data_IF_508231146549
#
_entry.id   IF_508231146549
#
_cell.length_a   1.000
_cell.length_b   1.000
_cell.length_c   1.000
_cell.angle_alpha   90.00
_cell.angle_beta   90.00
_cell.angle_gamma   90.00
#
_symmetry.space_group_name_H-M   'P 1'
#
loop_
_entity.id
_entity.type
_entity.pdbx_description
1 polymer ?
#
# COMPACT_ATOMS: atom_id res chain seq x y z
N UNK A 1 -6.16 -15.25 6.33
CA UNK A 1 -6.57 -14.14 5.21
C UNK A 1 -6.59 -14.33 3.88
N UNK A 2 -8.35 -14.38 3.23
CA UNK A 2 -7.83 -14.24 1.51
C UNK A 2 -7.49 -12.83 0.96
N UNK A 3 -6.51 -13.03 0.26
CA UNK A 3 -6.05 -12.16 -0.49
C UNK A 3 -6.66 -11.52 -2.32
N UNK A 4 -7.27 -10.56 -2.59
CA UNK A 4 -7.14 -10.32 -4.00
C UNK A 4 -6.37 -9.44 -4.47
N UNK A 5 -5.23 -9.58 -5.93
CA UNK A 5 -5.02 -8.35 -6.46
C UNK A 5 -5.81 -8.12 -7.58
N UNK A 6 -5.43 -6.74 -7.65
CA UNK A 6 -6.52 -5.73 -8.45
C UNK A 6 -5.27 -4.46 -9.41
N UNK A 7 -5.54 -3.97 -10.38
CA UNK A 7 -4.84 -3.19 -11.02
C UNK A 7 -5.84 -2.18 -10.65
N UNK A 8 -5.46 -1.00 -10.94
CA UNK A 8 -5.84 0.40 -10.87
C UNK A 8 -7.48 0.60 -11.79
N UNK A 9 -7.30 -0.08 -12.64
CA UNK A 9 -8.44 0.06 -13.69
C UNK A 9 -9.50 -1.22 -13.33
N UNK A 10 -9.18 -2.29 -12.37
CA UNK A 10 -10.12 -3.09 -12.33
C UNK A 10 -10.59 -3.02 -10.93
N UNK A 11 -9.79 -2.58 -9.66
CA UNK A 11 -10.09 -2.37 -8.39
C UNK A 11 -11.88 -1.24 -8.42
N UNK A 12 -12.08 -1.88 -7.58
CA UNK A 12 -14.01 -1.76 -7.62
C UNK A 12 -14.19 -1.12 -5.83
N UNK A 13 -15.32 -0.47 -5.89
CA UNK A 13 -15.71 0.39 -4.21
C UNK A 13 -15.68 -0.74 -3.52
N UNK A 14 -16.80 -1.92 -4.03
CA UNK A 14 -17.15 -2.86 -2.92
C UNK A 14 -16.01 -3.61 -2.79
N UNK A 15 -14.53 -4.02 -3.45
CA UNK A 15 -13.25 -4.48 -3.41
C UNK A 15 -12.74 -3.22 -1.86
N UNK A 16 -12.91 -2.06 -1.77
CA UNK A 16 -12.66 -1.49 -0.92
C UNK A 16 -13.21 -1.34 0.36
N UNK A 17 -14.70 -1.60 0.24
CA UNK A 17 -15.71 -2.01 1.21
C UNK A 17 -15.47 -3.07 2.04
N UNK A 18 -15.37 -4.11 1.16
CA UNK A 18 -14.94 -5.87 1.88
C UNK A 18 -13.76 -6.26 2.58
N UNK A 19 -12.67 -5.50 2.09
CA UNK A 19 -11.10 -5.27 2.43
C UNK A 19 -11.48 -4.78 3.77
N UNK A 20 -10.58 -5.71 5.28
CA UNK A 20 -10.17 -5.35 5.94
C UNK A 20 -8.45 -4.25 5.97
N UNK A 21 -7.68 -4.86 4.75
CA UNK A 21 -7.10 -4.11 4.61
C UNK A 21 -6.39 -3.48 3.21
N UNK A 22 -5.45 -2.44 2.99
CA UNK A 22 -5.29 -2.59 1.32
C UNK A 22 -3.87 -2.26 1.03
N UNK A 23 -2.94 -3.00 0.63
CA UNK A 23 -1.59 -2.71 0.47
C UNK A 23 -1.46 -1.81 -1.51
N UNK A 24 -1.32 -0.83 -1.47
CA UNK A 24 -1.11 -0.36 -2.35
C UNK A 24 0.36 0.18 -3.18
N UNK A 25 0.39 -0.30 -4.25
CA UNK A 25 1.80 -0.52 -4.81
C UNK A 25 1.67 0.57 -6.37
N UNK A 26 2.81 1.18 -6.80
CA UNK A 26 2.70 2.53 -7.67
C UNK A 26 3.96 2.90 -8.12
N UNK A 27 4.08 2.31 -9.75
CA UNK A 27 5.56 3.18 -9.98
C UNK A 27 5.97 4.44 -9.67
N UNK A 28 6.84 4.77 -9.62
CA UNK A 28 7.62 6.39 -8.94
C UNK A 28 7.50 7.10 -10.41
N UNK A 29 6.41 8.02 -10.65
CA UNK A 29 6.29 8.78 -11.61
C UNK A 29 6.19 10.62 -10.99
N UNK A 30 7.86 11.25 -11.44
CA UNK A 30 8.01 12.46 -10.53
C UNK A 30 7.81 12.69 -9.14
N UNK A 31 8.24 11.22 -8.83
CA UNK A 31 8.52 11.39 -7.16
C UNK A 31 7.35 11.57 -6.27
N UNK A 32 6.30 10.98 -6.87
CA UNK A 32 4.93 10.72 -6.40
C UNK A 32 4.22 9.62 -6.78
N UNK A 33 2.96 8.56 -6.69
CA UNK A 33 2.06 7.98 -7.20
C UNK A 33 1.72 8.00 -8.40
N UNK A 34 1.70 7.34 -9.42
CA UNK A 34 1.20 7.15 -10.90
C UNK A 34 -0.40 7.93 -10.72
N UNK A 35 -0.71 8.82 -11.61
CA UNK A 35 -2.01 9.32 -12.16
C UNK A 35 -3.02 8.29 -11.68
N UNK A 36 -3.36 7.11 -12.25
CA UNK A 36 -3.90 5.97 -12.51
C UNK A 36 -3.85 5.61 -10.95
N UNK A 37 -3.22 5.62 -10.16
CA UNK A 37 -3.22 5.48 -8.34
C UNK A 37 -3.78 6.46 -7.62
N UNK A 38 -3.64 7.75 -8.14
CA UNK A 38 -3.98 8.81 -7.60
C UNK A 38 -5.88 9.05 -7.89
N UNK A 39 -5.90 8.77 -9.10
CA UNK A 39 -7.62 8.84 -9.45
C UNK A 39 -8.07 7.60 -9.09
N UNK A 40 -7.79 5.93 -8.29
CA UNK A 40 -8.91 5.23 -7.73
C UNK A 40 -8.96 6.36 -6.32
N UNK A 41 -7.74 6.47 -5.81
CA UNK A 41 -8.04 7.57 -4.10
C UNK A 41 -9.42 8.69 -4.60
N UNK A 42 -9.40 9.60 -5.10
CA UNK A 42 -10.14 10.62 -5.44
C UNK A 42 -11.22 9.73 -6.47
N UNK A 43 -11.51 9.08 -7.09
CA UNK A 43 -12.43 8.19 -7.72
C UNK A 43 -13.57 7.93 -6.11
N UNK A 44 -13.12 7.45 -5.32
CA UNK A 44 -13.53 6.40 -4.03
C UNK A 44 -13.50 7.53 -2.83
N UNK A 45 -13.61 8.54 -2.73
CA UNK A 45 -13.51 9.74 -1.73
C UNK A 45 -15.24 9.39 -1.48
N UNK A 46 -16.22 9.16 -2.03
CA UNK A 46 -17.44 9.14 -0.99
C UNK A 46 -17.47 8.10 0.02
N UNK A 47 -16.64 7.11 -0.65
CA UNK A 47 -16.74 5.79 0.93
C UNK A 47 -15.53 5.98 2.02
N UNK A 48 -14.96 7.22 1.82
CA UNK A 48 -13.97 7.66 2.99
C UNK A 48 -14.25 7.08 4.18
N UNK A 49 -15.26 7.41 4.97
CA UNK A 49 -15.85 7.52 5.96
C UNK A 49 -15.94 5.76 6.85
N UNK A 50 -15.98 4.81 5.57
CA UNK A 50 -16.40 3.50 5.92
C UNK A 50 -14.61 3.23 5.84
N UNK A 51 -13.97 3.45 5.52
CA UNK A 51 -12.35 2.64 5.70
C UNK A 51 -12.02 3.00 6.80
N UNK A 52 -12.50 3.78 7.79
CA UNK A 52 -11.50 3.92 9.44
C UNK A 52 -10.95 2.72 9.42
N UNK A 53 -10.35 3.11 10.48
CA UNK A 53 -9.03 1.54 11.00
C UNK A 53 -8.92 0.47 10.41
N UNK A 54 -9.14 0.51 9.16
CA UNK A 54 -8.38 -0.80 8.11
C UNK A 54 -7.16 -0.54 7.81
N UNK A 55 -6.41 -1.52 7.93
CA UNK A 55 -4.90 -1.35 7.77
C UNK A 55 -3.94 -0.78 5.65
N UNK A 56 -3.58 0.26 6.16
CA UNK A 56 -2.89 0.09 4.79
C UNK A 56 -1.48 0.23 4.99
N UNK A 57 -0.76 -0.36 3.66
CA UNK A 57 0.48 -0.09 3.67
C UNK A 57 0.88 -0.24 2.01
N UNK A 58 1.72 0.32 1.85
CA UNK A 58 2.19 0.69 0.27
C UNK A 58 3.74 0.39 -0.11
N UNK A 59 4.10 0.26 -1.45
CA UNK A 59 5.01 -0.20 -1.69
C UNK A 59 5.61 0.29 -3.26
N UNK A 60 7.19 0.53 -4.05
CA UNK A 60 6.95 1.79 -4.89
C UNK A 60 8.14 0.87 -5.55
N UNK A 61 8.14 1.21 -6.99
CA UNK A 61 9.56 0.84 -7.96
C UNK A 61 9.54 1.94 -8.89
N UNK A 62 11.21 2.20 -8.55
CA UNK A 62 11.54 3.20 -9.50
C UNK A 62 12.65 3.12 -10.40
N UNK A 63 12.58 3.82 -11.26
CA UNK A 63 13.66 3.86 -12.16
C UNK A 63 15.37 3.65 -11.93
N UNK A 64 15.40 4.60 -10.80
CA UNK A 64 16.63 5.12 -10.49
C UNK A 64 17.12 5.20 -8.69
N UNK A 65 17.93 4.94 -8.25
CA UNK A 65 18.83 4.69 -6.95
C UNK A 65 18.07 5.41 -6.15
N UNK A 66 18.25 7.02 -6.49
CA UNK A 66 17.24 8.21 -5.99
C UNK A 66 15.99 8.94 -6.20
N UNK A 67 15.67 7.78 -6.90
CA UNK A 67 14.31 8.35 -7.80
C UNK A 67 13.02 8.46 -7.28
N UNK A 68 12.74 8.10 -6.12
CA UNK A 68 11.87 9.01 -5.40
C UNK A 68 11.32 7.52 -4.69
N UNK A 69 11.40 6.99 -4.21
CA UNK A 69 10.32 5.47 -4.03
C UNK A 69 9.56 6.23 -2.68
N UNK A 70 9.93 6.67 -1.68
CA UNK A 70 10.06 6.80 -0.51
C UNK A 70 9.16 7.47 -0.54
N UNK A 71 9.19 8.95 -0.66
CA UNK A 71 8.28 9.81 -1.34
C UNK A 71 7.29 9.47 -2.10
N UNK A 72 7.04 8.22 -3.12
CA UNK A 72 6.27 8.27 -3.94
C UNK A 72 4.95 6.83 -2.51
N UNK A 73 6.03 6.15 -1.70
CA UNK A 73 5.35 5.28 -0.60
C UNK A 73 4.41 6.06 0.09
N UNK A 74 4.81 7.25 0.82
CA UNK A 74 4.68 8.24 1.53
C UNK A 74 3.51 9.56 0.50
N UNK A 75 3.28 9.51 -0.31
CA UNK A 75 2.30 9.77 -1.36
C UNK A 75 0.63 9.12 -0.61
N UNK A 76 1.05 7.63 -1.26
CA UNK A 76 -0.17 6.48 -0.91
C UNK A 76 -0.81 7.07 0.63
N UNK A 77 0.92 6.57 1.51
CA UNK A 77 0.08 6.66 3.18
C UNK A 77 -0.52 7.86 3.57
N UNK A 78 -0.17 8.73 2.62
CA UNK A 78 -0.92 10.54 2.85
C UNK A 78 -2.54 10.15 2.20
N UNK A 79 -2.44 9.62 1.39
CA UNK A 79 -4.05 9.05 1.00
C UNK A 79 -4.74 8.21 1.87
N UNK A 80 -4.20 7.47 2.36
CA UNK A 80 -4.73 6.21 3.52
C UNK A 80 -4.94 6.98 4.89
N UNK A 81 -4.23 7.88 5.13
CA UNK A 81 -4.71 8.62 6.43
C UNK A 81 -5.80 9.48 6.02
N UNK A 82 -6.18 10.48 5.09
CA UNK A 82 -7.09 10.53 4.78
C UNK A 82 -8.22 10.09 4.68
N UNK A 83 -8.46 8.74 4.40
CA UNK A 83 -9.41 7.61 4.17
C UNK A 83 -9.43 7.06 5.94
N UNK A 84 -8.74 7.65 6.98
CA UNK A 84 -8.69 7.34 8.03
C UNK A 84 -8.02 5.76 8.59
N UNK A 85 -7.25 5.61 7.94
CA UNK A 85 -6.89 3.65 8.05
C UNK A 85 -5.52 4.25 8.51
N UNK A 86 -5.25 2.88 9.52
CA UNK A 86 -3.92 2.81 10.22
C UNK A 86 -3.01 2.28 8.82
N UNK A 87 -2.50 3.40 9.38
CA UNK A 87 -0.57 2.92 8.20
C UNK A 87 0.16 2.19 8.90
N UNK A 88 0.94 1.35 8.29
CA UNK A 88 2.12 0.45 8.87
C UNK A 88 3.12 0.44 8.13
N UNK A 89 4.09 0.58 8.24
CA UNK A 89 5.37 -0.08 7.14
C UNK A 89 5.97 -1.58 7.05
N UNK A 90 6.80 -1.53 6.68
CA UNK A 90 7.60 -2.96 6.57
C UNK A 90 8.20 -3.73 8.18
N UNK A 91 8.40 -5.00 8.44
CA UNK A 91 8.86 -5.04 9.84
C UNK A 91 9.97 -5.04 9.81
N UNK A 92 10.42 -4.63 11.05
CA UNK A 92 11.81 -4.54 11.41
C UNK A 92 13.10 -5.18 10.87
N UNK A 93 12.65 -6.74 10.45
CA UNK A 93 13.79 -7.69 10.16
C UNK A 93 13.64 -7.34 8.27
N UNK A 94 12.80 -6.12 8.10
CA UNK A 94 13.06 -5.96 6.37
C UNK A 94 13.91 -4.61 6.18
N UNK A 95 14.47 -4.27 5.37
CA UNK A 95 15.04 -3.55 4.81
C UNK A 95 14.52 -2.18 4.35
N UNK A 96 13.32 -2.01 4.28
CA UNK A 96 12.68 -0.41 4.69
C UNK A 96 12.18 -0.36 5.84
N UNK A 97 11.73 1.13 5.72
CA UNK A 97 11.13 1.66 6.30
C UNK A 97 9.24 1.92 6.47
N UNK A 98 9.30 2.74 5.31
CA UNK A 98 8.16 3.11 5.07
C UNK A 98 7.22 2.44 4.62
N UNK A 99 7.88 1.42 3.25
CA UNK A 99 7.13 0.28 2.82
C UNK A 99 8.43 -0.30 1.84
N UNK A 100 7.98 -0.92 0.84
CA UNK A 100 9.06 -1.97 0.52
C UNK A 100 9.22 -1.10 -0.89
N UNK A 101 10.33 -0.76 -1.31
CA UNK A 101 11.06 -0.30 -2.93
C UNK A 101 12.02 -0.80 -3.61
N UNK A 102 12.19 -0.68 -4.64
CA UNK A 102 13.49 -1.62 -5.39
C UNK A 102 13.50 -0.44 -6.97
N UNK A 103 14.57 -1.21 -7.17
CA UNK A 103 14.78 0.29 -7.91
C UNK A 103 14.49 -1.48 -9.59
N UNK A 104 13.84 -0.90 -10.50
CA UNK A 104 13.92 -1.73 -11.85
C UNK A 104 12.81 -3.02 -10.98
N UNK A 105 13.13 -4.17 -11.99
CA UNK A 105 11.93 -5.10 -11.27
C UNK A 105 13.05 -5.73 -10.11
N UNK A 106 11.87 -6.23 -9.32
CA UNK A 106 12.13 -6.88 -7.93
C UNK A 106 13.21 -8.15 -8.11
N UNK A 107 14.06 -8.26 -7.17
CA UNK A 107 15.04 -9.32 -6.57
C UNK A 107 14.45 -9.94 -5.72
N UNK A 108 14.91 -11.29 -5.34
CA UNK A 108 14.71 -12.26 -4.39
C UNK A 108 14.71 -11.16 -2.82
N UNK A 109 15.51 -10.31 -2.70
CA UNK A 109 15.55 -10.02 -0.93
C UNK A 109 14.33 -9.13 -1.20
N UNK A 110 14.07 -8.03 -2.57
CA UNK A 110 12.87 -7.27 -2.28
C UNK A 110 11.60 -8.21 -2.65
N UNK A 111 11.45 -9.19 -3.43
CA UNK A 111 10.05 -10.15 -2.53
C UNK A 111 10.04 -11.06 -1.13
N UNK A 112 11.52 -11.29 -0.94
CA UNK A 112 11.09 -11.46 0.37
C UNK A 112 10.62 -10.46 1.63
N UNK A 113 10.96 -9.38 1.26
CA UNK A 113 10.59 -8.02 2.01
C UNK A 113 8.98 -8.03 2.22
N UNK A 114 8.61 -8.04 0.35
CA UNK A 114 7.61 -7.44 -0.08
C UNK A 114 6.73 -8.94 0.66
N UNK A 115 6.74 -10.06 0.67
CA UNK A 115 5.92 -11.20 1.76
C UNK A 115 5.91 -10.70 3.03
N UNK A 116 7.34 -10.19 3.72
CA UNK A 116 7.01 -9.52 4.99
C UNK A 116 6.40 -8.81 5.29
N UNK A 117 5.99 -7.75 4.43
CA UNK A 117 5.07 -6.74 5.04
C UNK A 117 3.06 -6.77 4.54
N UNK A 118 3.54 -8.27 3.49
CA UNK A 118 1.96 -8.91 3.68
C UNK A 118 1.77 -9.51 4.93
N UNK A 119 2.78 -9.86 5.13
CA UNK A 119 2.30 -11.37 6.39
C UNK A 119 2.22 -10.20 7.48
N UNK A 120 2.98 -9.02 7.74
CA UNK A 120 2.36 -8.09 8.67
C UNK A 120 1.35 -7.66 8.85
N UNK A 121 0.77 -7.04 7.96
CA UNK A 121 -0.51 -6.12 7.35
C UNK A 121 -1.69 -7.63 7.81
N UNK A 122 -1.78 -8.95 7.34
CA UNK A 122 -2.42 -10.11 7.33
C UNK A 122 -2.37 -10.19 9.12
N UNK A 123 -1.11 -10.22 9.83
CA UNK A 123 -1.28 -10.47 11.04
C UNK A 123 -2.36 -9.39 11.81
N UNK A 124 -1.96 -8.53 11.66
CA UNK A 124 -2.53 -7.10 12.27
C UNK A 124 -4.08 -6.77 11.98
N UNK A 125 -4.79 -7.18 11.08
CA UNK A 125 -5.98 -8.03 10.27
C UNK A 125 -6.84 -8.45 11.69
N UNK A 126 -5.81 -10.01 11.38
CA UNK A 126 -6.12 -10.91 12.51
C UNK A 126 -6.62 -10.47 13.94
N UNK A 127 -5.48 -9.86 14.43
CA UNK A 127 -5.53 -9.46 15.79
C UNK A 127 -6.68 -7.98 16.33
N UNK A 128 -7.02 -7.14 15.28
CA UNK A 128 -8.23 -6.68 15.24
C UNK A 128 -9.21 -6.99 14.52
N UNK A 129 -9.86 -8.04 14.06
CA UNK A 129 -10.95 -8.89 14.06
C UNK A 129 -11.04 -9.91 16.12
N UNK A 130 -10.06 -10.05 16.48
CA UNK A 130 -10.19 -10.75 17.85
C UNK A 130 -10.36 -9.86 18.93
N UNK A 131 -10.25 -8.58 18.86
CA UNK A 131 -11.07 -7.68 19.84
C UNK A 131 -12.28 -6.94 19.62
#
# INVERSE_FOLDING_TARGET
VTSLVRTTHDVTKDDFLSSHGIIAGSPVYFGTMAAEMKAVFDKFVGIRKQMGDKVGAAFATSGELTGGRETTIMSIIQAFLIYGMIVVGDPLDATGHYGVGCVGSPDDTTLANARKLGKRVATLIKQFKRS
#
